data_IF_064004655562
#
_entry.id   IF_064004655562
#
_cell.length_a   1.000
_cell.length_b   1.000
_cell.length_c   1.000
_cell.angle_alpha   90.00
_cell.angle_beta   90.00
_cell.angle_gamma   90.00
#
_symmetry.space_group_name_H-M   'P 1'
#
loop_
_entity.id
_entity.type
_entity.pdbx_description
1 polymer ?
#
# COMPACT_ATOMS: atom_id res chain seq x y z
N UNK A 1 -16.34 -4.62 8.25
CA UNK A 1 -15.17 -5.46 8.85
C UNK A 1 -14.20 -4.89 7.96
N UNK A 2 -13.04 -4.41 8.18
CA UNK A 2 -12.15 -4.37 7.34
C UNK A 2 -11.28 -4.95 7.39
N UNK A 3 -11.02 -5.63 5.86
CA UNK A 3 -10.10 -7.01 5.39
C UNK A 3 -8.51 -6.20 4.75
N UNK A 4 -7.61 -6.90 4.61
CA UNK A 4 -6.51 -6.88 4.15
C UNK A 4 -6.89 -6.99 2.15
N UNK A 5 -7.08 -5.62 1.60
CA UNK A 5 -7.65 -6.07 0.10
C UNK A 5 -6.15 -7.29 -0.65
N UNK A 6 -5.15 -7.67 -0.16
CA UNK A 6 -4.27 -8.66 -0.76
C UNK A 6 -4.53 -9.87 -0.25
N UNK A 7 -4.66 -10.07 0.54
CA UNK A 7 -4.99 -11.60 1.32
C UNK A 7 -6.16 -11.90 2.18
N UNK A 8 -6.76 -10.66 1.80
CA UNK A 8 -8.32 -10.99 2.73
C UNK A 8 -8.37 -10.91 4.38
N UNK A 9 -7.20 -11.32 4.70
CA UNK A 9 -6.83 -11.56 6.01
C UNK A 9 -7.22 -10.59 7.53
N UNK A 10 -7.70 -10.81 8.16
CA UNK A 10 -7.65 -10.01 9.62
C UNK A 10 -6.64 -9.85 10.55
N UNK A 11 -5.35 -10.07 10.05
CA UNK A 11 -4.27 -9.65 11.03
C UNK A 11 -3.94 -8.20 10.21
N UNK A 12 -4.97 -6.99 10.44
CA UNK A 12 -4.45 -5.60 10.26
C UNK A 12 -4.33 -4.75 11.40
N UNK A 13 -3.99 -3.96 11.72
CA UNK A 13 -3.61 -2.84 12.41
C UNK A 13 -3.80 -1.33 11.73
N UNK A 14 -4.72 -0.57 12.87
CA UNK A 14 -4.87 0.22 12.68
C UNK A 14 -4.10 1.90 12.67
N UNK A 15 -3.76 2.23 11.89
CA UNK A 15 -2.55 3.66 12.10
C UNK A 15 -3.47 4.67 11.98
N UNK A 16 -4.33 4.89 11.21
CA UNK A 16 -4.95 6.25 11.54
C UNK A 16 -6.96 6.28 11.03
N UNK A 17 -7.38 7.13 10.99
CA UNK A 17 -8.32 7.53 10.51
C UNK A 17 -8.64 6.61 8.98
N UNK A 18 -9.24 5.67 8.76
CA UNK A 18 -9.66 5.11 7.48
C UNK A 18 -8.34 4.33 7.11
N UNK A 19 -7.02 4.65 7.88
CA UNK A 19 -5.80 3.91 7.46
C UNK A 19 -5.26 2.49 7.98
N UNK A 20 -4.76 1.77 7.24
CA UNK A 20 -4.25 0.18 8.06
C UNK A 20 -3.22 -0.37 7.63
N UNK A 21 -2.33 -1.15 8.00
CA UNK A 21 -1.62 -1.74 8.06
C UNK A 21 -1.80 -3.89 8.04
N UNK A 22 -0.75 -4.21 6.91
CA UNK A 22 -1.22 -5.49 7.35
C UNK A 22 -0.40 -6.28 7.78
N UNK A 23 -0.05 -7.10 8.28
CA UNK A 23 1.23 -7.84 9.05
C UNK A 23 1.78 -9.05 8.45
N UNK A 24 0.83 -9.27 7.40
CA UNK A 24 1.02 -10.44 6.56
C UNK A 24 1.57 -9.94 5.22
N UNK A 25 0.80 -8.97 4.60
CA UNK A 25 1.15 -8.16 3.53
C UNK A 25 2.26 -7.54 3.48
N UNK A 26 2.47 -6.71 4.57
CA UNK A 26 3.55 -5.96 5.10
C UNK A 26 3.61 -4.50 4.12
N UNK A 27 2.39 -4.35 3.49
CA UNK A 27 1.59 -3.31 2.78
C UNK A 27 0.75 -2.59 3.96
N UNK A 28 0.54 -0.92 3.15
CA UNK A 28 -0.35 0.03 4.31
C UNK A 28 -1.61 0.10 3.05
N UNK A 29 -2.97 0.58 3.85
CA UNK A 29 -3.88 0.64 2.48
C UNK A 29 -4.88 1.28 3.63
N UNK A 30 -5.72 2.59 2.73
CA UNK A 30 -6.41 3.42 3.15
C UNK A 30 -8.16 2.58 2.41
N UNK A 31 -9.26 2.87 3.66
CA UNK A 31 -10.15 2.15 3.06
C UNK A 31 -11.40 3.80 3.43
N UNK A 32 -11.49 4.26 1.87
CA UNK A 32 -12.33 5.50 2.02
C UNK A 32 -13.82 5.05 1.35
N UNK A 33 -14.17 4.92 2.02
CA UNK A 33 -16.11 4.40 1.59
C UNK A 33 -15.88 3.76 0.15
N UNK A 34 -15.72 4.09 -0.51
CA UNK A 34 -16.00 2.87 -1.97
C UNK A 34 -14.42 2.67 -2.87
N UNK A 35 -13.53 3.79 -2.19
CA UNK A 35 -11.94 3.54 -2.31
C UNK A 35 -11.43 3.14 -1.49
N UNK A 36 -10.39 1.90 -2.14
CA UNK A 36 -9.16 1.40 -1.19
C UNK A 36 -8.07 1.85 -2.01
N UNK A 37 -7.01 2.34 -1.61
CA UNK A 37 -5.52 2.75 -2.15
C UNK A 37 -4.81 1.94 -1.32
N UNK A 38 -3.52 1.48 -2.25
CA UNK A 38 -2.62 0.76 -1.24
C UNK A 38 -1.60 1.01 -1.84
N UNK A 39 -0.43 0.72 -0.96
CA UNK A 39 0.66 1.80 -0.84
C UNK A 39 1.66 0.24 -0.41
N UNK A 40 2.41 0.23 -0.82
CA UNK A 40 3.95 -0.83 -0.64
C UNK A 40 4.85 0.08 0.37
N UNK A 41 5.52 -0.84 0.97
CA UNK A 41 6.45 0.14 1.92
C UNK A 41 7.82 -0.50 1.58
N UNK A 42 8.27 0.41 0.95
CA UNK A 42 10.27 0.59 0.37
C UNK A 42 10.81 0.37 1.44
N UNK A 43 12.06 0.02 1.04
CA UNK A 43 13.19 -0.88 2.35
C UNK A 43 13.30 0.76 3.08
N UNK A 44 13.65 1.40 2.43
CA UNK A 44 13.58 3.40 3.55
C UNK A 44 12.17 3.35 4.24
N UNK A 45 11.71 2.79 4.26
CA UNK A 45 9.95 3.28 5.20
C UNK A 45 9.25 4.27 4.19
N UNK A 46 9.56 4.92 2.88
CA UNK A 46 8.61 5.35 1.85
C UNK A 46 7.44 4.71 1.56
N UNK A 47 6.36 5.18 1.33
CA UNK A 47 5.30 4.87 0.61
C UNK A 47 5.36 4.72 -0.66
N UNK A 48 4.85 3.62 -1.57
CA UNK A 48 5.16 3.59 -2.82
C UNK A 48 3.42 2.96 -3.16
N UNK A 49 2.74 4.10 -4.34
CA UNK A 49 1.45 3.88 -4.28
C UNK A 49 1.55 2.81 -5.40
N UNK A 50 0.44 1.71 -5.12
CA UNK A 50 0.32 0.99 -5.97
C UNK A 50 -0.65 0.60 -6.93
N UNK A 51 -1.98 1.87 -6.86
CA UNK A 51 -3.28 2.34 -7.08
C UNK A 51 -2.42 2.86 -8.74
N UNK A 52 -1.68 3.10 -9.16
CA UNK A 52 -1.38 4.08 -10.68
C UNK A 52 -0.16 3.42 -10.92
N UNK A 53 -0.69 2.84 -12.39
CA UNK A 53 -0.14 2.19 -13.66
C UNK A 53 0.98 3.42 -14.18
N UNK A 54 1.33 4.50 -13.33
CA UNK A 54 2.23 5.22 -13.85
C UNK A 54 3.53 5.52 -13.16
N UNK A 55 3.86 4.72 -11.84
CA UNK A 55 4.90 5.17 -11.36
C UNK A 55 6.28 3.91 -11.21
N UNK A 56 5.59 3.15 -12.07
CA UNK A 56 6.53 1.84 -12.14
C UNK A 56 7.89 2.41 -13.31
N UNK A 57 7.30 3.26 -14.26
CA UNK A 57 7.94 3.58 -15.41
C UNK A 57 9.22 4.62 -15.01
N UNK A 58 8.76 5.68 -13.92
CA UNK A 58 9.90 6.60 -13.18
C UNK A 58 11.39 5.58 -12.59
N UNK A 59 10.93 4.14 -12.21
CA UNK A 59 12.13 3.27 -11.30
C UNK A 59 12.99 3.04 -12.64
N UNK A 60 12.57 2.70 -13.47
CA UNK A 60 13.48 2.53 -14.98
C UNK A 60 14.29 3.22 -15.49
N UNK A 61 14.37 4.47 -15.10
CA UNK A 61 15.06 5.42 -15.86
C UNK A 61 15.59 5.96 -14.60
N UNK A 62 16.03 5.68 -13.52
CA UNK A 62 17.06 6.60 -12.49
C UNK A 62 18.35 5.21 -12.57
N UNK A 63 18.42 4.34 -13.18
CA UNK A 63 19.28 3.28 -13.39
C UNK A 63 20.35 3.30 -14.04
N UNK A 64 19.71 4.14 -14.94
CA UNK A 64 20.86 4.76 -16.13
C UNK A 64 21.41 5.35 -16.16
N UNK A 65 22.37 5.80 -15.30
CA UNK A 65 23.26 6.75 -15.12
C UNK A 65 24.67 6.21 -14.73
#
# INVERSE_FOLDING_TARGET
MVNCPICTGKSIGKLANNQYFCWECYIEFNNTGNQTQVFDIAEDGSLVSLNNDQEVLNYTDATLT
#
